data_IF_661869211309
#
_entry.id   IF_661869211309
#
_cell.length_a   1.000
_cell.length_b   1.000
_cell.length_c   1.000
_cell.angle_alpha   90.00
_cell.angle_beta   90.00
_cell.angle_gamma   90.00
#
_symmetry.space_group_name_H-M   'P 1'
#
loop_
_entity.id
_entity.type
_entity.pdbx_description
1 polymer ?
#
# COMPACT_ATOMS: atom_id res chain seq x y z
N UNK A 1 18.90 -19.97 -13.66
CA UNK A 1 18.62 -20.96 -12.50
C UNK A 1 19.76 -22.37 -12.71
N UNK A 2 20.83 -22.53 -11.45
CA UNK A 2 21.43 -23.87 -11.28
C UNK A 2 20.61 -24.91 -11.39
N UNK A 3 20.09 -25.36 -12.56
CA UNK A 3 18.96 -26.80 -12.35
C UNK A 3 19.57 -27.98 -12.02
N UNK A 4 21.23 -28.31 -12.64
CA UNK A 4 21.74 -29.36 -12.49
C UNK A 4 22.50 -29.29 -10.94
N UNK A 5 22.89 -28.32 -10.30
CA UNK A 5 23.12 -27.82 -8.79
C UNK A 5 21.84 -28.25 -7.96
N UNK A 6 20.83 -27.89 -8.19
CA UNK A 6 19.74 -28.17 -7.41
C UNK A 6 19.05 -29.61 -7.53
N UNK A 7 19.74 -29.89 -8.64
CA UNK A 7 19.03 -31.44 -8.82
C UNK A 7 19.92 -32.75 -8.19
N UNK A 8 21.28 -32.04 -8.36
CA UNK A 8 22.73 -33.15 -7.64
C UNK A 8 22.20 -32.62 -6.11
N UNK A 9 21.78 -31.43 -5.67
CA UNK A 9 21.69 -31.46 -3.73
C UNK A 9 20.43 -32.56 -3.57
N UNK A 10 19.54 -32.24 -4.47
CA UNK A 10 18.33 -32.89 -4.50
C UNK A 10 18.42 -34.58 -4.56
N UNK A 11 19.19 -35.05 -5.11
CA UNK A 11 19.57 -36.57 -5.17
C UNK A 11 20.50 -36.92 -3.79
N UNK A 12 21.24 -36.38 -3.41
CA UNK A 12 22.14 -36.62 -2.54
C UNK A 12 21.50 -36.34 -1.28
N UNK A 13 20.87 -35.03 -0.59
CA UNK A 13 19.69 -35.54 0.26
C UNK A 13 18.48 -35.91 0.37
N UNK A 14 18.29 -36.80 -0.71
CA UNK A 14 16.91 -37.95 -0.85
C UNK A 14 15.99 -36.66 -1.26
N UNK A 15 15.91 -35.56 -1.36
CA UNK A 15 14.46 -34.88 -1.57
C UNK A 15 13.34 -35.18 -2.67
N UNK A 16 12.36 -35.01 -2.56
CA UNK A 16 11.50 -35.21 -3.11
C UNK A 16 11.15 -34.72 -4.73
N UNK A 17 11.17 -35.56 -5.84
CA UNK A 17 10.82 -34.52 -6.34
C UNK A 17 10.28 -33.11 -7.43
N UNK A 18 9.10 -33.53 -6.39
CA UNK A 18 8.51 -31.85 -6.54
C UNK A 18 8.47 -31.10 -5.68
N UNK A 19 9.81 -31.24 -4.70
CA UNK A 19 10.54 -30.11 -3.94
C UNK A 19 11.44 -29.28 -4.94
N UNK A 20 12.29 -30.55 -5.54
CA UNK A 20 13.28 -30.19 -6.44
C UNK A 20 12.66 -29.11 -7.41
N UNK A 21 11.30 -29.72 -7.90
CA UNK A 21 10.51 -28.74 -8.72
C UNK A 21 10.41 -27.13 -8.24
N UNK A 22 9.68 -26.86 -6.96
CA UNK A 22 9.05 -25.94 -6.27
C UNK A 22 10.24 -25.13 -5.97
N UNK A 23 11.65 -25.82 -5.80
CA UNK A 23 12.90 -24.82 -5.89
C UNK A 23 13.25 -24.49 -7.10
N UNK A 24 12.79 -24.67 -8.02
CA UNK A 24 13.10 -24.05 -9.08
C UNK A 24 12.24 -23.43 -9.76
N UNK A 25 10.84 -23.41 -9.17
CA UNK A 25 9.66 -22.37 -9.79
C UNK A 25 9.42 -21.40 -8.59
N UNK A 26 10.01 -20.63 -8.82
CA UNK A 26 10.62 -19.57 -7.72
C UNK A 26 8.93 -18.35 -7.65
N UNK A 27 7.93 -19.05 -8.18
CA UNK A 27 6.85 -18.28 -8.09
C UNK A 27 5.45 -18.95 -7.11
N UNK A 28 5.94 -20.17 -6.15
CA UNK A 28 5.60 -20.36 -5.29
C UNK A 28 4.64 -19.62 -4.19
N UNK A 29 3.46 -19.86 -3.43
CA UNK A 29 3.08 -19.44 -2.16
C UNK A 29 3.78 -19.95 -1.23
N UNK A 30 3.99 -18.97 -0.14
CA UNK A 30 4.23 -19.41 1.02
C UNK A 30 3.80 -20.93 2.17
N UNK A 31 4.34 -21.67 1.94
CA UNK A 31 4.07 -23.40 1.97
C UNK A 31 4.68 -23.88 2.82
N UNK A 32 4.51 -25.05 3.73
CA UNK A 32 5.19 -26.14 4.61
C UNK A 32 4.95 -26.96 4.20
N UNK A 33 5.82 -28.23 4.07
CA UNK A 33 5.48 -29.70 4.06
C UNK A 33 6.43 -30.27 4.95
N UNK A 34 6.25 -31.58 5.36
CA UNK A 34 6.49 -32.46 6.35
C UNK A 34 6.76 -34.27 5.42
N UNK A 35 8.00 -34.39 5.33
CA UNK A 35 8.57 -35.55 4.41
C UNK A 35 9.25 -36.71 5.68
N UNK A 36 9.14 -36.11 6.90
CA UNK A 36 9.08 -37.28 7.92
C UNK A 36 11.17 -36.83 7.91
N UNK A 37 11.83 -37.17 7.26
CA UNK A 37 13.06 -37.27 7.22
C UNK A 37 13.54 -35.60 6.88
N UNK A 38 12.84 -34.65 6.48
CA UNK A 38 12.76 -33.48 6.34
C UNK A 38 11.81 -32.89 6.38
N UNK A 39 11.61 -31.43 6.60
CA UNK A 39 10.50 -30.09 6.51
C UNK A 39 11.11 -29.73 5.34
N UNK A 40 10.26 -28.98 4.24
CA UNK A 40 10.09 -27.92 3.13
C UNK A 40 9.32 -26.72 3.47
N UNK A 41 9.89 -25.87 3.57
CA UNK A 41 9.35 -24.41 3.89
C UNK A 41 9.69 -23.45 2.51
N UNK A 42 8.89 -23.10 1.99
CA UNK A 42 8.43 -21.65 0.96
C UNK A 42 8.47 -20.72 1.88
N UNK A 43 8.90 -19.40 1.74
CA UNK A 43 8.95 -18.09 1.66
C UNK A 43 9.21 -17.16 1.23
N UNK A 44 8.49 -15.59 1.02
CA UNK A 44 8.56 -14.67 0.10
C UNK A 44 9.55 -14.00 1.36
N UNK A 45 10.51 -13.47 1.06
CA UNK A 45 11.59 -12.58 1.62
C UNK A 45 11.30 -11.16 0.84
N UNK A 46 11.36 -10.17 1.54
CA UNK A 46 10.85 -8.91 1.11
C UNK A 46 11.81 -7.61 1.39
N UNK A 47 12.45 -6.94 0.44
CA UNK A 47 13.11 -6.07 0.52
C UNK A 47 12.94 -4.98 -0.39
N UNK A 48 13.19 -3.88 -0.07
CA UNK A 48 13.68 -2.58 -0.02
C UNK A 48 14.37 -1.72 -0.90
N UNK A 49 14.83 -1.44 -2.19
CA UNK A 49 16.25 -1.10 -2.57
C UNK A 49 16.26 0.10 -2.84
N UNK A 50 16.77 1.26 -2.32
CA UNK A 50 16.76 2.53 -2.21
C UNK A 50 15.58 3.43 -2.22
N UNK A 51 15.55 4.68 -2.38
CA UNK A 51 14.61 5.82 -2.14
C UNK A 51 13.37 5.55 -3.08
N UNK A 52 14.02 5.15 -4.49
CA UNK A 52 12.69 5.15 -5.47
C UNK A 52 12.47 3.76 -6.13
N UNK A 53 12.90 2.63 -5.41
CA UNK A 53 12.88 1.16 -5.95
C UNK A 53 11.43 0.83 -5.44
N UNK A 54 10.67 0.23 -6.03
CA UNK A 54 9.58 -1.06 -5.65
C UNK A 54 9.87 -1.48 -4.98
N UNK A 55 8.74 -2.21 -3.97
CA UNK A 55 8.99 -3.43 -3.10
C UNK A 55 10.03 -4.68 -4.14
N UNK A 56 10.84 -5.32 -3.92
CA UNK A 56 11.41 -6.36 -4.21
C UNK A 56 11.26 -7.91 -3.40
N UNK A 57 10.45 -9.06 -4.06
CA UNK A 57 10.44 -9.75 -3.45
C UNK A 57 11.61 -11.05 -4.14
N UNK A 58 11.85 -12.17 -3.13
CA UNK A 58 12.71 -13.14 -3.47
C UNK A 58 12.02 -14.33 -3.05
N UNK A 59 11.95 -15.50 -4.03
CA UNK A 59 11.37 -16.91 -3.38
C UNK A 59 12.79 -17.27 -1.93
N UNK A 60 12.47 -17.61 -1.21
CA UNK A 60 13.48 -18.40 -0.25
C UNK A 60 12.78 -19.83 -0.13
N UNK A 61 13.72 -20.78 -0.20
CA UNK A 61 13.34 -22.19 0.26
C UNK A 61 14.39 -22.78 0.78
N UNK A 62 13.84 -23.61 2.07
CA UNK A 62 14.55 -23.82 3.26
C UNK A 62 13.62 -25.37 3.27
N UNK A 63 14.95 -26.56 3.49
CA UNK A 63 15.08 -27.67 4.11
C UNK A 63 15.26 -27.56 5.08
N UNK A 64 14.86 -28.29 6.47
CA UNK A 64 15.61 -28.80 7.68
C UNK A 64 14.99 -30.20 7.57
N UNK A 65 16.71 -31.19 7.67
CA UNK A 65 16.80 -31.88 8.09
C UNK A 65 16.68 -32.37 9.81
N UNK A 66 17.62 -33.39 10.22
CA UNK A 66 17.86 -33.92 11.29
C UNK A 66 19.07 -32.88 12.15
N UNK A 67 20.15 -32.98 11.11
CA UNK A 67 21.49 -32.12 11.43
C UNK A 67 21.78 -30.96 10.51
N UNK A 68 20.84 -30.34 9.64
CA UNK A 68 21.10 -29.91 8.20
C UNK A 68 20.19 -28.95 7.92
N UNK A 69 20.41 -27.52 7.97
CA UNK A 69 19.75 -26.65 6.83
C UNK A 69 20.47 -26.49 5.54
N UNK A 70 19.25 -26.36 4.74
CA UNK A 70 19.83 -25.85 3.08
C UNK A 70 19.00 -24.95 2.41
N UNK A 71 19.29 -23.63 2.18
CA UNK A 71 18.84 -22.44 1.80
C UNK A 71 18.91 -22.27 -0.02
N UNK A 72 18.17 -22.37 -0.44
CA UNK A 72 18.24 -21.72 -1.75
C UNK A 72 17.19 -20.90 -2.03
N UNK A 73 17.97 -19.43 -2.70
CA UNK A 73 17.68 -18.09 -2.86
C UNK A 73 17.85 -17.96 -3.95
N UNK A 74 16.79 -16.71 -4.28
CA UNK A 74 17.21 -16.38 -6.01
C UNK A 74 18.48 -15.50 -6.48
N UNK A 75 18.03 -14.61 -5.15
CA UNK A 75 19.69 -13.94 -5.62
C UNK A 75 21.00 -13.77 -4.76
N UNK A 76 21.96 -13.49 -5.20
CA UNK A 76 22.98 -13.45 -3.74
C UNK A 76 22.45 -12.33 -2.65
N UNK A 77 22.49 -13.13 -1.52
CA UNK A 77 23.45 -13.07 -0.44
C UNK A 77 22.66 -11.90 0.54
N UNK A 78 21.40 -11.33 -0.07
CA UNK A 78 21.04 -10.17 0.97
C UNK A 78 20.39 -10.47 2.59
N UNK A 79 19.00 -11.29 2.14
CA UNK A 79 18.61 -11.61 3.21
C UNK A 79 19.61 -12.14 4.28
N UNK A 80 19.88 -13.43 3.69
CA UNK A 80 20.65 -14.16 4.83
C UNK A 80 22.31 -13.60 5.83
N UNK A 81 22.88 -12.15 5.11
CA UNK A 81 24.02 -11.99 5.41
C UNK A 81 24.64 -11.97 7.10
N UNK A 82 23.38 -11.53 7.49
CA UNK A 82 23.54 -11.32 9.05
C UNK A 82 23.57 -12.40 10.09
N UNK A 83 22.99 -13.06 9.40
CA UNK A 83 23.07 -14.60 9.57
C UNK A 83 23.99 -15.66 9.51
N UNK A 84 24.93 -15.44 8.19
CA UNK A 84 26.02 -16.43 7.77
C UNK A 84 27.49 -15.42 8.77
N UNK A 85 27.07 -14.31 8.75
CA UNK A 85 28.35 -13.47 9.49
C UNK A 85 28.60 -14.02 10.81
N UNK A 86 27.04 -14.50 11.70
CA UNK A 86 27.10 -15.18 13.01
C UNK A 86 27.56 -16.41 13.19
N UNK A 87 26.99 -17.27 12.22
CA UNK A 87 27.69 -18.57 11.92
C UNK A 87 29.25 -18.43 11.93
N UNK A 88 29.80 -18.00 11.14
CA UNK A 88 31.24 -17.45 10.93
C UNK A 88 32.00 -17.23 12.28
N UNK A 89 31.43 -16.16 12.79
CA UNK A 89 32.02 -15.81 14.21
C UNK A 89 31.62 -16.68 15.01
N UNK A 90 30.86 -17.80 14.75
CA UNK A 90 30.93 -18.79 15.94
C UNK A 90 30.42 -18.34 16.67
N UNK A 91 29.37 -17.15 17.15
CA UNK A 91 28.99 -15.94 17.86
C UNK A 91 27.79 -16.63 18.29
N UNK A 92 27.27 -16.56 19.85
CA UNK A 92 25.72 -17.26 20.27
C UNK A 92 25.14 -18.17 19.91
N UNK A 93 24.29 -18.59 20.44
CA UNK A 93 23.01 -19.86 20.04
C UNK A 93 22.88 -20.65 18.57
N UNK A 94 23.23 -20.41 17.87
CA UNK A 94 23.45 -20.76 16.23
C UNK A 94 24.46 -21.95 16.54
N UNK A 95 25.84 -21.49 16.69
CA UNK A 95 26.93 -22.80 16.45
C UNK A 95 26.67 -23.78 17.77
N UNK A 96 26.16 -23.32 18.97
CA UNK A 96 25.61 -24.61 20.16
C UNK A 96 24.24 -25.39 20.20
N UNK A 97 23.57 -24.67 18.69
CA UNK A 97 22.16 -24.84 18.88
C UNK A 97 22.04 -25.86 17.83
N UNK A 98 21.18 -27.15 17.15
CA UNK A 98 20.63 -27.72 16.47
C UNK A 98 20.31 -26.98 14.76
N UNK A 99 19.86 -28.06 14.12
CA UNK A 99 19.36 -27.53 12.25
C UNK A 99 18.34 -26.25 12.41
N UNK A 100 17.21 -27.17 13.68
CA UNK A 100 16.10 -26.61 14.35
C UNK A 100 15.84 -25.14 14.26
N UNK A 101 17.53 -24.75 15.60
CA UNK A 101 17.52 -23.12 15.99
C UNK A 101 18.27 -22.39 14.71
N UNK A 102 18.68 -22.90 13.69
CA UNK A 102 18.97 -22.26 12.10
C UNK A 102 18.13 -22.02 11.08
N UNK A 103 17.14 -23.29 11.16
CA UNK A 103 15.82 -22.92 10.51
C UNK A 103 15.63 -21.94 11.20
N UNK A 104 14.99 -21.65 13.05
CA UNK A 104 14.30 -20.64 12.89
C UNK A 104 14.88 -19.27 13.06
N UNK A 105 16.24 -18.92 13.01
CA UNK A 105 17.51 -18.23 13.12
C UNK A 105 17.01 -17.26 11.78
N UNK A 106 16.82 -18.08 10.64
CA UNK A 106 16.23 -17.62 8.97
C UNK A 106 15.07 -17.45 8.70
N UNK A 107 14.19 -18.18 9.36
CA UNK A 107 12.81 -17.65 9.31
C UNK A 107 12.50 -16.05 10.14
N UNK A 108 13.04 -15.70 11.37
CA UNK A 108 12.85 -14.74 11.70
C UNK A 108 13.75 -13.36 11.28
N UNK A 109 14.83 -13.99 10.73
CA UNK A 109 15.67 -12.74 9.60
C UNK A 109 15.00 -12.38 8.37
N UNK A 110 13.58 -13.19 7.98
CA UNK A 110 12.98 -12.70 6.72
C UNK A 110 11.49 -12.22 7.43
N UNK A 111 11.18 -12.11 8.69
CA UNK A 111 9.81 -11.61 9.45
C UNK A 111 10.54 -10.46 9.87
N UNK A 112 11.45 -10.27 10.16
CA UNK A 112 12.42 -9.16 10.72
C UNK A 112 12.51 -8.18 9.35
N UNK A 113 12.35 -8.61 8.35
CA UNK A 113 12.44 -7.39 7.19
C UNK A 113 11.52 -7.06 7.05
N UNK A 114 10.31 -7.95 6.71
CA UNK A 114 8.80 -7.35 6.76
C UNK A 114 8.71 -5.95 7.27
N UNK A 115 9.10 -5.75 9.21
CA UNK A 115 8.65 -4.70 9.85
C UNK A 115 9.40 -3.76 9.20
N UNK A 116 10.91 -4.04 8.27
CA UNK A 116 11.38 -2.71 7.64
C UNK A 116 10.68 -2.42 6.05
N UNK A 117 10.01 -3.32 6.10
CA UNK A 117 9.31 -3.00 4.60
C UNK A 117 7.81 -2.31 5.24
N UNK A 118 7.21 -2.63 6.05
CA UNK A 118 5.95 -2.17 6.79
C UNK A 118 6.40 -0.95 7.40
N UNK A 119 7.34 -0.43 7.62
CA UNK A 119 7.69 0.74 8.40
C UNK A 119 7.70 1.94 6.77
N UNK A 120 8.57 1.76 6.06
CA UNK A 120 8.97 2.42 4.67
C UNK A 120 7.36 2.69 4.21
N UNK A 121 6.43 1.37 4.05
CA UNK A 121 5.05 1.80 3.63
C UNK A 121 3.97 2.80 4.45
N UNK A 122 4.85 2.54 5.44
CA UNK A 122 4.04 3.58 6.73
C UNK A 122 4.25 5.07 6.39
N UNK A 123 5.38 4.98 6.12
CA UNK A 123 6.05 6.75 6.03
C UNK A 123 5.32 7.04 4.74
N UNK A 124 5.07 5.97 3.60
CA UNK A 124 4.85 6.95 2.45
C UNK A 124 3.06 6.66 2.09
N UNK A 125 2.43 5.80 3.09
CA UNK A 125 1.21 6.53 3.46
C UNK A 125 1.12 7.53 3.99
N UNK A 126 1.70 8.16 5.25
CA UNK A 126 1.80 9.61 6.24
C UNK A 126 1.91 10.73 4.99
N UNK A 127 3.18 10.45 4.20
CA UNK A 127 3.71 11.33 3.11
C UNK A 127 2.03 11.55 2.14
N UNK A 128 1.66 10.57 1.56
CA UNK A 128 0.39 10.52 0.76
C UNK A 128 -0.76 11.43 1.59
N UNK A 129 -1.11 10.93 2.58
CA UNK A 129 -2.27 11.21 3.96
C UNK A 129 -2.28 13.13 3.75
N UNK A 130 -0.73 13.64 3.87
CA UNK A 130 -0.64 15.16 4.36
C UNK A 130 -0.90 15.63 2.32
N UNK A 131 -0.25 14.99 1.94
CA UNK A 131 0.01 15.54 0.29
C UNK A 131 -1.68 15.77 -0.30
N UNK A 132 -2.52 14.76 0.47
CA UNK A 132 -4.04 14.89 0.12
C UNK A 132 -4.77 15.74 0.94
N UNK A 133 -4.75 16.15 1.92
CA UNK A 133 -4.97 17.11 2.72
C UNK A 133 -4.65 18.13 2.26
N UNK A 134 -3.40 18.49 1.74
CA UNK A 134 -2.89 19.60 1.32
C UNK A 134 -3.52 20.32 -0.16
N UNK A 135 -3.50 19.15 -1.28
CA UNK A 135 -3.99 19.33 -2.71
C UNK A 135 -4.19 18.18 -3.44
N UNK A 136 -5.60 18.28 -3.17
CA UNK A 136 -6.08 16.70 -3.98
C UNK A 136 -5.82 16.49 -5.60
N UNK A 137 -4.67 15.82 -6.38
CA UNK A 137 -4.54 16.12 -7.58
C UNK A 137 -4.60 14.78 -8.12
N UNK A 138 -4.75 14.55 -9.61
CA UNK A 138 -4.40 13.22 -9.99
C UNK A 138 -3.35 12.46 -10.01
N UNK A 139 -2.41 13.12 -9.53
CA UNK A 139 -0.78 12.43 -9.58
C UNK A 139 -1.13 11.80 -7.96
N UNK A 140 -2.18 12.20 -6.89
CA UNK A 140 -2.14 11.89 -5.10
C UNK A 140 -3.07 10.37 -5.57
N UNK A 141 -3.73 10.48 -6.35
CA UNK A 141 -4.82 9.08 -6.35
C UNK A 141 -4.03 8.59 -7.62
N UNK A 142 -3.45 8.35 -8.22
CA UNK A 142 -1.96 7.41 -9.02
C UNK A 142 -1.44 6.59 -7.79
N UNK A 143 -0.90 7.81 -6.87
CA UNK A 143 0.07 6.69 -6.08
C UNK A 143 -0.71 5.74 -4.67
N UNK A 144 -2.00 6.39 -4.53
CA UNK A 144 -2.72 5.65 -3.88
C UNK A 144 -3.34 4.57 -4.72
N UNK A 145 -3.34 4.44 -5.75
CA UNK A 145 -3.60 3.13 -6.60
C UNK A 145 -2.41 2.52 -6.72
N UNK A 146 -1.22 2.91 -6.55
CA UNK A 146 0.32 2.19 -6.50
C UNK A 146 0.16 1.42 -5.09
N UNK A 147 0.13 2.36 -4.33
CA UNK A 147 0.05 1.95 -2.34
C UNK A 147 -0.53 0.83 -2.34
N UNK A 148 -2.11 0.85 -3.14
CA UNK A 148 -2.76 -0.43 -2.60
C UNK A 148 -2.50 -1.74 -3.50
N UNK A 149 -1.88 -1.80 -4.74
CA UNK A 149 -1.15 -2.65 -5.03
C UNK A 149 0.02 -3.29 -4.57
N UNK A 150 0.37 -2.33 -3.53
CA UNK A 150 1.66 -2.93 -3.11
C UNK A 150 1.47 -3.19 -1.70
N UNK A 151 0.16 -3.24 -1.05
CA UNK A 151 -0.53 -3.89 0.50
C UNK A 151 -0.96 -5.16 -0.14
N UNK A 152 -1.67 -5.07 -1.47
CA UNK A 152 -2.30 -6.33 -2.19
C UNK A 152 -1.26 -7.62 -1.94
N UNK A 153 0.32 -7.05 -2.79
CA UNK A 153 1.20 -8.05 -2.98
C UNK A 153 2.14 -8.60 -1.80
N UNK A 154 2.29 -7.32 -0.68
CA UNK A 154 2.73 -7.56 0.52
C UNK A 154 1.77 -8.50 1.32
N UNK A 155 0.14 -8.81 1.54
CA UNK A 155 -0.44 -9.70 2.25
C UNK A 155 -0.47 -10.97 1.48
N UNK A 156 -0.49 -10.86 0.47
CA UNK A 156 -0.34 -12.40 -0.33
C UNK A 156 1.40 -13.34 -0.07
N UNK A 157 2.12 -12.19 0.36
CA UNK A 157 3.29 -13.01 0.67
C UNK A 157 3.50 -13.33 1.89
N UNK A 158 3.04 -12.11 3.35
CA UNK A 158 2.99 -12.28 4.79
C UNK A 158 1.95 -13.38 5.07
N UNK A 159 0.55 -13.59 4.17
CA UNK A 159 -0.72 -14.17 5.06
C UNK A 159 -0.10 -15.56 4.96
N UNK A 160 0.08 -16.33 4.33
CA UNK A 160 0.48 -18.08 3.91
C UNK A 160 1.50 -18.36 5.31
N UNK A 161 2.04 -17.39 5.35
CA UNK A 161 3.39 -17.60 6.29
C UNK A 161 2.79 -17.98 7.69
N UNK A 162 1.91 -17.57 7.94
CA UNK A 162 0.95 -17.94 9.39
C UNK A 162 0.56 -19.42 9.76
N UNK A 163 -0.01 -20.32 7.81
CA UNK A 163 -0.04 -21.39 8.40
C UNK A 163 1.32 -22.21 8.72
N UNK A 164 2.30 -22.01 7.70
CA UNK A 164 3.91 -22.22 7.70
C UNK A 164 4.46 -22.28 9.05
N UNK A 165 4.01 -21.32 9.96
CA UNK A 165 4.63 -21.20 11.62
C UNK A 165 3.80 -22.31 12.43
N UNK A 166 2.27 -21.79 12.26
CA UNK A 166 1.17 -22.62 12.77
C UNK A 166 1.84 -24.46 12.83
N UNK A 167 2.33 -24.82 11.25
CA UNK A 167 2.87 -25.86 11.22
C UNK A 167 4.14 -26.58 11.80
N UNK A 168 5.07 -25.30 11.86
CA UNK A 168 6.02 -25.84 12.68
C UNK A 168 5.99 -26.16 14.22
N UNK A 169 4.80 -25.17 14.76
CA UNK A 169 4.51 -25.30 16.22
C UNK A 169 4.03 -26.69 16.45
N UNK A 170 3.43 -27.19 15.84
CA UNK A 170 2.70 -28.52 16.25
C UNK A 170 3.82 -29.68 16.18
N UNK A 171 3.36 -30.44 17.38
CA UNK A 171 4.35 -31.60 18.09
C UNK A 171 4.39 -32.56 16.92
N UNK A 172 3.64 -32.73 15.95
CA UNK A 172 3.88 -33.66 14.53
C UNK A 172 5.26 -33.98 14.03
N UNK A 173 6.08 -32.12 14.09
CA UNK A 173 7.18 -32.32 13.17
C UNK A 173 8.25 -32.59 14.19
N UNK A 174 8.97 -34.07 14.13
CA UNK A 174 9.89 -34.90 15.58
C UNK A 174 11.33 -33.73 14.83
N UNK A 175 11.65 -32.99 13.91
CA UNK A 175 12.47 -32.19 13.68
C UNK A 175 12.54 -30.95 14.52
N UNK A 176 11.86 -30.21 14.86
CA UNK A 176 11.66 -28.91 15.70
C UNK A 176 11.81 -29.59 17.12
N UNK A 177 12.86 -28.93 17.84
CA UNK A 177 12.82 -29.55 19.67
C UNK A 177 12.14 -28.58 20.16
N UNK A 178 11.45 -28.59 21.57
CA UNK A 178 10.60 -28.12 22.36
C UNK A 178 11.28 -26.46 22.95
N UNK A 179 12.26 -26.73 22.91
CA UNK A 179 13.57 -25.69 23.18
C UNK A 179 13.13 -24.35 22.16
N UNK A 180 12.99 -25.10 20.95
CA UNK A 180 12.92 -24.13 19.57
C UNK A 180 11.93 -23.80 19.34
N UNK A 181 10.53 -24.39 19.73
CA UNK A 181 9.13 -23.98 19.47
C UNK A 181 8.79 -22.74 20.37
N UNK A 182 9.73 -22.49 21.44
CA UNK A 182 9.60 -20.82 22.15
C UNK A 182 9.51 -20.05 21.44
N UNK A 183 10.71 -20.10 20.64
CA UNK A 183 11.46 -19.29 19.02
C UNK A 183 10.71 -18.98 18.07
N UNK A 184 10.07 -20.04 17.72
CA UNK A 184 9.31 -20.33 16.69
C UNK A 184 7.89 -19.35 16.98
N UNK A 185 7.45 -19.62 17.69
CA UNK A 185 5.88 -18.79 18.87
C UNK A 185 6.08 -17.58 18.36
N UNK A 186 7.33 -17.05 19.21
CA UNK A 186 7.87 -15.58 18.93
C UNK A 186 7.33 -14.80 17.54
N UNK A 187 8.08 -15.44 16.88
CA UNK A 187 8.23 -15.59 15.25
C UNK A 187 6.58 -15.27 14.38
N UNK A 188 5.99 -16.44 14.80
CA UNK A 188 4.34 -16.96 14.93
C UNK A 188 3.59 -15.18 15.21
N UNK A 189 4.19 -14.93 16.39
CA UNK A 189 3.09 -13.65 17.06
C UNK A 189 3.35 -12.45 16.41
N UNK A 190 4.96 -12.29 16.05
CA UNK A 190 5.51 -11.19 14.93
C UNK A 190 4.82 -11.35 14.02
N UNK A 191 4.44 -12.32 13.08
CA UNK A 191 3.64 -12.47 12.00
C UNK A 191 2.29 -12.12 11.78
N UNK A 192 1.64 -12.69 13.20
CA UNK A 192 0.56 -11.91 12.96
C UNK A 192 0.26 -10.35 13.48
N UNK A 193 1.30 -9.57 13.47
CA UNK A 193 1.21 -8.31 13.83
C UNK A 193 1.57 -7.69 13.02
N UNK A 194 2.38 -8.23 12.10
CA UNK A 194 2.88 -7.92 10.65
C UNK A 194 1.29 -7.82 9.73
N UNK A 195 0.52 -8.93 9.69
CA UNK A 195 -0.44 -9.09 8.85
C UNK A 195 -1.86 -7.69 9.69
N UNK A 196 -1.52 -7.62 10.96
CA UNK A 196 -2.84 -6.36 11.69
C UNK A 196 -2.28 -5.58 11.27
N UNK A 197 -0.81 -5.18 11.25
CA UNK A 197 -0.28 -3.82 10.45
C UNK A 197 -0.65 -3.33 9.02
N UNK A 198 -0.75 -4.41 8.22
CA UNK A 198 -1.12 -4.90 6.74
C UNK A 198 -2.97 -4.75 6.50
N UNK A 199 -3.37 -5.10 7.27
CA UNK A 199 -4.82 -4.63 7.08
C UNK A 199 -5.15 -3.10 7.96
N UNK A 200 -4.50 -2.53 8.92
CA UNK A 200 -4.75 -0.99 9.13
C UNK A 200 -4.26 -0.16 8.34
N UNK A 201 -3.17 -0.40 7.51
CA UNK A 201 -2.82 0.47 6.17
C UNK A 201 -3.43 0.18 5.02
N UNK A 202 -4.54 -1.10 4.32
CA UNK A 202 -5.08 -1.05 4.10
C UNK A 202 -6.49 -0.35 4.02
N UNK A 203 -6.84 -0.04 5.43
CA UNK A 203 -8.01 0.45 5.80
C UNK A 203 -8.02 2.17 5.49
N UNK A 204 -6.81 2.54 5.89
CA UNK A 204 -5.99 4.33 6.02
C UNK A 204 -5.74 4.01 4.32
N UNK A 205 -6.13 3.52 3.65
CA UNK A 205 -6.07 4.02 2.01
C UNK A 205 -7.11 3.63 1.49
N UNK A 206 -7.80 3.04 2.15
CA UNK A 206 -9.65 2.88 1.82
C UNK A 206 -10.08 4.11 2.09
N UNK A 207 -9.95 4.94 3.64
CA UNK A 207 -10.56 6.26 4.20
C UNK A 207 -9.34 7.38 3.12
N UNK A 208 -8.26 7.31 2.75
CA UNK A 208 -7.82 7.96 1.62
C UNK A 208 -8.62 8.15 0.04
N UNK A 209 -9.20 7.24 -0.28
CA UNK A 209 -9.81 7.34 -1.29
C UNK A 209 -11.43 8.14 -1.34
N UNK A 210 -11.82 7.92 0.04
CA UNK A 210 -13.05 8.57 0.73
C UNK A 210 -13.07 10.21 0.54
N UNK A 211 -11.96 10.57 0.90
CA UNK A 211 -11.40 11.89 1.15
C UNK A 211 -11.14 12.55 0.21
N UNK A 212 -10.38 11.84 -0.85
CA UNK A 212 -10.37 12.82 -2.24
C UNK A 212 -11.46 12.52 -2.59
N UNK A 213 -12.50 11.62 -3.30
CA UNK A 213 -13.79 12.10 -3.58
C UNK A 213 -14.53 12.44 -3.19
N UNK A 214 -14.50 13.31 -1.78
CA UNK A 214 -14.93 14.10 -0.72
C UNK A 214 -14.42 15.27 -1.19
N UNK A 215 -12.91 15.69 -1.56
CA UNK A 215 -12.35 16.82 -1.86
C UNK A 215 -12.51 17.46 -3.29
N UNK A 216 -12.78 16.38 -4.23
CA UNK A 216 -13.46 16.62 -5.68
C UNK A 216 -14.16 16.89 -5.39
N UNK A 217 -15.16 16.72 -5.06
CA UNK A 217 -16.90 16.70 -4.55
C UNK A 217 -17.20 18.41 -4.30
N UNK A 218 -16.40 18.69 -3.32
CA UNK A 218 -16.33 19.69 -2.64
C UNK A 218 -15.59 21.20 -3.57
N UNK A 219 -14.72 20.78 -4.46
CA UNK A 219 -14.14 21.90 -5.05
C UNK A 219 -14.80 22.27 -6.68
N UNK A 220 -15.81 21.28 -6.87
CA UNK A 220 -16.51 21.03 -7.92
C UNK A 220 -17.96 22.10 -7.66
N UNK A 221 -17.82 21.94 -6.06
CA UNK A 221 -18.97 22.99 -5.64
C UNK A 221 -19.02 24.13 -5.75
N UNK A 222 -17.38 24.10 -5.02
CA UNK A 222 -16.77 25.60 -5.21
C UNK A 222 -16.79 26.53 -6.48
N UNK A 223 -16.31 25.43 -7.67
CA UNK A 223 -16.56 26.23 -8.74
C UNK A 223 -18.10 26.11 -9.33
N UNK A 224 -18.99 25.37 -9.00
CA UNK A 224 -20.44 25.26 -9.33
C UNK A 224 -21.06 27.07 -8.43
N UNK A 225 -20.76 27.07 -7.45
CA UNK A 225 -20.76 28.64 -6.74
C UNK A 225 -20.39 29.44 -6.96
N UNK A 226 -19.58 29.46 -7.69
CA UNK A 226 -18.85 31.08 -8.42
C UNK A 226 -19.49 30.90 -9.64
N UNK A 227 -19.67 29.62 -10.45
CA UNK A 227 -20.11 29.79 -11.83
C UNK A 227 -21.92 30.73 -11.87
N UNK A 228 -22.30 29.73 -10.84
CA UNK A 228 -24.37 30.71 -10.00
C UNK A 228 -24.02 31.79 -9.92
N UNK A 229 -23.01 32.27 -9.04
CA UNK A 229 -22.99 33.73 -8.12
C UNK A 229 -22.80 34.59 -9.82
N UNK A 230 -21.78 34.90 -10.80
CA UNK A 230 -21.60 34.98 -11.81
C UNK A 230 -23.31 34.90 -12.62
N UNK A 231 -23.72 34.30 -12.65
CA UNK A 231 -24.60 33.75 -13.42
C UNK A 231 -25.47 34.33 -13.42
N UNK A 232 -26.09 34.34 -12.12
CA UNK A 232 -27.24 35.24 -11.18
C UNK A 232 -27.15 36.71 -11.46
N UNK A 233 -26.05 37.20 -11.18
CA UNK A 233 -26.06 38.06 -11.32
C UNK A 233 -25.76 38.98 -12.78
N UNK A 234 -25.77 38.50 -13.41
CA UNK A 234 -25.41 38.70 -14.99
C UNK A 234 -26.66 38.42 -15.90
N UNK A 235 -27.44 37.37 -15.76
CA UNK A 235 -28.61 37.25 -16.55
C UNK A 235 -29.59 38.38 -16.35
N UNK A 236 -29.93 38.99 -15.16
CA UNK A 236 -30.91 40.12 -14.94
C UNK A 236 -30.15 41.53 -15.81
N UNK A 237 -29.12 41.56 -15.52
CA UNK A 237 -28.27 42.81 -15.82
C UNK A 237 -28.34 42.62 -17.80
N UNK A 238 -28.25 41.31 -18.58
CA UNK A 238 -28.37 41.42 -19.73
C UNK A 238 -30.06 41.34 -19.77
N UNK A 239 -30.62 40.44 -19.29
CA UNK A 239 -32.11 40.82 -19.93
C UNK A 239 -32.70 42.46 -19.88
N UNK A 240 -32.02 42.97 -19.14
CA UNK A 240 -32.55 44.32 -18.79
C UNK A 240 -32.03 45.33 -20.19
N UNK A 241 -30.71 44.90 -19.97
CA UNK A 241 -29.86 46.22 -21.28
C UNK A 241 -30.08 45.65 -22.92
N UNK A 242 -30.63 43.70 -22.78
CA UNK A 242 -31.30 43.21 -24.07
C UNK A 242 -32.76 44.12 -24.60
N UNK A 243 -33.71 44.20 -23.41
CA UNK A 243 -34.99 44.64 -23.58
C UNK A 243 -34.73 46.37 -23.98
N UNK A 244 -33.46 47.24 -23.52
CA UNK A 244 -33.60 48.45 -24.11
C UNK A 244 -32.87 48.64 -24.95
N UNK A 245 -31.80 47.32 -25.45
CA UNK A 245 -31.62 46.96 -26.62
C UNK A 245 -32.13 47.13 -28.08
N UNK A 246 -33.90 46.71 -27.94
CA UNK A 246 -34.02 46.36 -28.70
C UNK A 246 -34.88 47.19 -29.51
N UNK A 247 -34.71 47.39 -31.07
CA UNK A 247 -35.14 48.28 -32.43
C UNK A 247 -36.51 48.57 -32.20
N UNK A 248 -37.49 48.64 -31.62
CA UNK A 248 -38.66 48.94 -31.44
C UNK A 248 -39.29 50.16 -31.96
N UNK A 249 -40.26 50.48 -32.65
CA UNK A 249 -40.04 52.20 -33.76
C UNK A 249 -40.80 53.31 -32.48
N UNK A 250 -42.00 52.25 -30.89
CA UNK A 250 -42.40 53.12 -30.27
C UNK A 250 -41.74 52.58 -28.67
N UNK A 251 -40.92 52.74 -27.97
CA UNK A 251 -40.79 52.89 -26.85
C UNK A 251 -40.61 54.10 -25.36
N UNK A 252 -41.78 54.33 -25.00
CA UNK A 252 -42.21 55.99 -24.52
C UNK A 252 -40.75 55.75 -23.51
N UNK A 253 -40.01 54.99 -22.97
CA UNK A 253 -38.71 55.23 -22.10
C UNK A 253 -37.24 55.91 -22.68
N UNK A 254 -37.34 55.54 -23.80
CA UNK A 254 -36.68 56.17 -24.32
C UNK A 254 -36.45 57.42 -25.15
N UNK A 255 -37.73 58.30 -24.71
CA UNK A 255 -37.84 59.51 -25.05
C UNK A 255 -37.45 60.31 -23.86
N UNK A 256 -37.30 59.67 -22.68
CA UNK A 256 -37.42 60.17 -21.08
C UNK A 256 -36.43 60.40 -21.20
N UNK A 257 -36.19 61.88 -20.79
CA UNK A 257 -34.77 62.43 -20.43
C UNK A 257 -33.63 61.90 -19.47
N UNK A 258 -34.37 61.13 -18.47
CA UNK A 258 -34.08 60.07 -16.86
C UNK A 258 -34.11 58.76 -17.29
N UNK A 259 -34.21 58.42 -18.70
CA UNK A 259 -34.67 56.82 -18.83
C UNK A 259 -33.46 56.35 -18.78
N UNK A 260 -32.04 56.54 -19.28
CA UNK A 260 -30.83 56.68 -19.55
C UNK A 260 -30.14 56.19 -18.08
N UNK A 261 -30.00 57.05 -17.20
CA UNK A 261 -29.76 56.86 -15.90
C UNK A 261 -30.55 56.05 -14.79
N UNK A 262 -31.74 55.94 -14.94
CA UNK A 262 -32.63 54.99 -14.48
C UNK A 262 -32.65 53.98 -14.70
N UNK A 263 -32.26 53.57 -15.82
CA UNK A 263 -32.02 52.05 -16.16
C UNK A 263 -30.55 51.82 -15.60
N UNK A 264 -29.49 52.56 -15.97
CA UNK A 264 -28.38 52.23 -14.81
C UNK A 264 -28.26 51.87 -13.44
N UNK A 265 -28.82 53.27 -12.81
CA UNK A 265 -29.25 52.97 -11.12
C UNK A 265 -29.72 51.57 -10.80
N UNK A 266 -30.84 51.68 -11.86
CA UNK A 266 -31.88 49.96 -11.41
C UNK A 266 -30.94 48.60 -11.36
N UNK A 267 -30.26 48.55 -12.84
CA UNK A 267 -29.18 47.48 -12.89
C UNK A 267 -28.19 47.65 -11.58
N UNK A 268 -27.25 48.67 -11.15
CA UNK A 268 -26.81 49.19 -10.11
C UNK A 268 -27.08 48.50 -9.01
N UNK A 269 -28.00 48.47 -8.76
CA UNK A 269 -29.19 48.71 -7.67
C UNK A 269 -29.30 46.78 -7.44
N UNK A 270 -29.64 46.03 -8.37
CA UNK A 270 -29.87 44.57 -8.85
C UNK A 270 -28.50 44.08 -8.35
N UNK A 271 -27.42 44.89 -8.81
CA UNK A 271 -26.10 44.14 -8.60
C UNK A 271 -26.19 44.40 -7.32
N UNK A 272 -25.77 45.44 -6.38
CA UNK A 272 -25.78 45.79 -5.14
C UNK A 272 -26.67 44.39 -4.00
N UNK A 273 -27.90 44.55 -4.73
CA UNK A 273 -28.59 43.62 -3.70
C UNK A 273 -28.22 42.15 -3.78
N UNK A 274 -27.68 41.40 -5.33
CA UNK A 274 -27.18 40.13 -5.14
C UNK A 274 -26.07 40.21 -4.56
N UNK A 275 -24.74 41.11 -4.67
CA UNK A 275 -23.84 40.82 -3.67
C UNK A 275 -24.14 40.46 -2.60
N UNK A 276 -24.83 41.50 -1.89
CA UNK A 276 -25.42 41.44 -0.86
C UNK A 276 -26.35 40.42 -0.57
N UNK A 277 -27.15 39.75 -1.18
CA UNK A 277 -27.82 38.10 -0.89
C UNK A 277 -26.50 37.45 -0.65
N UNK A 278 -25.60 37.25 -1.66
CA UNK A 278 -24.97 36.19 -1.57
C UNK A 278 -23.46 36.10 -0.66
N UNK A 279 -23.28 37.65 0.09
CA UNK A 279 -22.73 38.13 0.89
C UNK A 279 -23.60 37.47 2.34
N UNK A 280 -24.27 37.41 2.58
CA UNK A 280 -25.62 36.77 3.44
C UNK A 280 -25.44 35.55 3.91
N UNK A 281 -25.23 34.70 2.57
CA UNK A 281 -25.40 33.54 2.35
C UNK A 281 -23.94 32.84 2.30
N UNK A 282 -23.30 33.44 2.92
CA UNK A 282 -21.55 33.16 2.97
C UNK A 282 -20.97 32.52 1.56
N UNK A 283 -21.55 32.82 0.47
CA UNK A 283 -20.97 32.48 -0.65
C UNK A 283 -19.82 33.22 -1.30
N UNK A 284 -19.72 34.28 -0.73
CA UNK A 284 -18.96 35.35 -0.76
C UNK A 284 -17.80 35.60 1.05
#
# INVERSE_FOLDING_TARGET
HQVDLVAGIGERFGLHPLVVEDILNTDQRPKMEDFGDFVYVVLRALTCNGEKSGLETEQVSLVLGRNYVISFQEKDGAVFGKVRDRIRAGKGRIGKSGADYLAYSLLDTVVDNYFIVLERVGERIENLEDALVSNPASPTLRAIHELKRDLIFLRRSVWPLREVLSGLQREETALVSAATQVYIRDVYDHTIHAIDTLETFRDMISGMLDIYLSSISNRLNEVMKVLTMIATIFIPLTFIAGVYGMNFRRMPELEWRWGYPAVLILMAAVCVYMIFYFKRKKWL
#
